data_IF_207431099527
#
_entry.id   IF_207431099527
#
_cell.length_a   1.000
_cell.length_b   1.000
_cell.length_c   1.000
_cell.angle_alpha   90.00
_cell.angle_beta   90.00
_cell.angle_gamma   90.00
#
_symmetry.space_group_name_H-M   'P 1'
#
loop_
_entity.id
_entity.type
_entity.pdbx_description
1 polymer ?
#
# COMPACT_ATOMS: atom_id res chain seq x y z
N UNK A 1 -31.36 1.06 -9.25
CA UNK A 1 -31.31 1.19 -7.35
C UNK A 1 -29.71 1.39 -7.15
N UNK A 2 -29.51 2.69 -7.08
CA UNK A 2 -28.10 2.55 -6.56
C UNK A 2 -27.97 2.15 -5.13
N UNK A 3 -26.99 1.05 -4.85
CA UNK A 3 -26.59 0.69 -3.54
C UNK A 3 -26.20 1.53 -3.09
N UNK A 4 -26.43 2.17 -2.03
CA UNK A 4 -25.85 3.27 -1.44
C UNK A 4 -24.73 2.49 0.09
N UNK A 5 -23.28 2.69 -1.40
CA UNK A 5 -22.41 2.14 -0.14
C UNK A 5 -22.53 2.69 0.61
N UNK A 6 -22.35 2.63 2.14
CA UNK A 6 -22.08 2.89 3.18
C UNK A 6 -21.14 3.13 3.74
N UNK A 7 -20.09 4.17 3.45
CA UNK A 7 -19.12 4.23 3.92
C UNK A 7 -18.28 4.05 5.41
N UNK A 8 -17.47 2.88 5.02
CA UNK A 8 -17.53 2.42 6.64
C UNK A 8 -16.40 3.80 6.98
N UNK A 9 -16.56 4.92 7.96
CA UNK A 9 -15.62 5.56 8.95
C UNK A 9 -14.44 5.08 9.56
N UNK A 10 -13.62 5.48 9.53
CA UNK A 10 -12.09 4.66 10.12
C UNK A 10 -12.42 4.71 11.98
N UNK A 11 -13.29 5.18 12.18
CA UNK A 11 -13.82 5.39 13.45
C UNK A 11 -14.38 4.52 13.74
N UNK A 12 -14.96 3.88 13.29
CA UNK A 12 -14.92 2.38 13.92
C UNK A 12 -14.31 1.38 14.34
N UNK A 13 -12.89 1.67 13.92
CA UNK A 13 -11.80 0.54 14.56
C UNK A 13 -11.42 1.90 16.04
N UNK A 14 -10.50 0.85 17.03
CA UNK A 14 -9.81 1.97 17.27
C UNK A 14 -8.84 2.22 16.88
N UNK A 15 -8.17 3.80 17.52
CA UNK A 15 -7.10 4.43 16.72
C UNK A 15 -5.93 3.68 16.36
N UNK A 16 -5.81 2.19 17.13
CA UNK A 16 -4.27 1.87 17.08
C UNK A 16 -4.40 1.15 15.99
N UNK A 17 -5.38 0.11 16.01
CA UNK A 17 -5.35 -0.96 14.77
C UNK A 17 -5.64 -0.20 13.69
N UNK A 18 -6.63 0.62 13.55
CA UNK A 18 -6.28 1.44 12.31
C UNK A 18 -4.86 2.18 11.77
N UNK A 19 -4.30 2.97 12.48
CA UNK A 19 -3.25 3.78 12.42
C UNK A 19 -2.20 2.45 11.99
N UNK A 20 -1.90 2.02 13.23
CA UNK A 20 -1.00 0.28 12.31
C UNK A 20 -1.28 -0.40 11.32
N UNK A 21 -2.81 -0.65 11.11
CA UNK A 21 -2.95 -1.16 9.42
C UNK A 21 -2.70 -0.37 8.62
N UNK A 22 -3.38 0.80 8.81
CA UNK A 22 -2.74 1.94 7.07
C UNK A 22 -1.26 2.26 7.29
N UNK A 23 -0.53 2.62 8.20
CA UNK A 23 0.85 2.89 8.23
C UNK A 23 1.87 1.74 7.91
N UNK A 24 1.48 0.50 8.47
CA UNK A 24 2.17 -0.86 7.51
C UNK A 24 1.43 -0.92 6.14
N UNK A 25 0.82 -1.17 5.78
CA UNK A 25 0.36 -1.46 4.48
C UNK A 25 1.21 0.08 3.28
N UNK A 26 0.37 1.18 4.10
CA UNK A 26 1.77 2.27 3.26
C UNK A 26 3.31 2.32 2.71
N UNK A 27 3.22 1.89 4.08
CA UNK A 27 4.99 1.80 4.00
C UNK A 27 5.09 0.38 3.37
N UNK A 28 4.25 -0.54 2.74
CA UNK A 28 4.80 -1.99 2.76
C UNK A 28 4.75 -1.83 0.87
N UNK A 29 4.10 -0.81 0.54
CA UNK A 29 3.25 -0.68 -0.89
C UNK A 29 4.52 0.45 -1.63
N UNK A 30 4.84 1.65 -0.33
CA UNK A 30 6.01 2.31 -0.79
C UNK A 30 7.21 1.64 -0.83
N UNK A 31 8.02 0.43 -0.32
CA UNK A 31 9.01 -0.27 -0.37
C UNK A 31 8.03 -0.83 -1.53
N UNK A 32 7.30 -1.50 -2.19
CA UNK A 32 8.01 -1.99 -3.31
C UNK A 32 7.15 -3.67 -3.05
N UNK A 33 6.74 -3.75 -2.07
CA UNK A 33 6.08 -5.04 -1.60
C UNK A 33 5.11 -5.74 -2.58
N UNK A 34 4.80 -6.54 -2.95
CA UNK A 34 4.05 -6.84 -3.76
C UNK A 34 2.53 -7.34 -2.71
N UNK A 35 1.94 -7.49 -3.55
CA UNK A 35 0.21 -7.51 -2.64
C UNK A 35 0.17 -8.47 -1.47
N UNK A 36 0.60 -9.56 -2.01
CA UNK A 36 0.43 -10.87 -0.53
C UNK A 36 1.62 -10.27 0.66
N UNK A 37 2.50 -9.86 0.27
CA UNK A 37 3.86 -9.39 1.44
C UNK A 37 2.96 -8.43 2.45
N UNK A 38 2.45 -6.86 1.29
CA UNK A 38 1.66 -5.98 1.98
C UNK A 38 0.75 -6.59 3.39
N UNK A 39 -0.44 -7.38 2.28
CA UNK A 39 -1.39 -7.90 3.44
C UNK A 39 -0.65 -8.84 4.49
N UNK A 40 -0.10 -9.78 4.17
CA UNK A 40 0.70 -10.31 5.49
C UNK A 40 1.60 -9.65 6.72
N UNK A 41 2.26 -8.10 6.01
CA UNK A 41 2.69 -7.63 7.13
C UNK A 41 1.36 -6.52 7.90
N UNK A 42 0.21 -6.26 7.25
CA UNK A 42 -0.27 -5.41 7.52
C UNK A 42 -1.38 -6.07 8.76
N UNK A 43 -1.58 -7.54 8.16
CA UNK A 43 -2.44 -8.57 9.02
C UNK A 43 -1.57 -8.77 10.43
N UNK A 44 -0.41 -9.00 9.88
CA UNK A 44 0.59 -8.78 11.69
C UNK A 44 0.50 -7.32 12.16
N UNK A 45 0.77 -6.42 11.79
CA UNK A 45 -0.21 -4.96 12.64
C UNK A 45 -0.92 -5.01 12.86
N UNK A 46 -2.34 -5.40 12.53
CA UNK A 46 -3.53 -5.21 12.69
C UNK A 46 -3.35 -6.62 14.01
N UNK A 47 -3.53 -7.30 14.17
CA UNK A 47 -3.42 -8.13 14.75
C UNK A 47 -2.29 -7.88 16.38
N UNK A 48 -1.24 -7.46 16.19
CA UNK A 48 0.12 -6.58 17.47
C UNK A 48 -0.89 -5.38 17.73
N UNK A 49 -1.48 -4.80 17.10
CA UNK A 49 -2.23 -3.72 17.76
C UNK A 49 -4.06 -3.96 18.48
N UNK A 50 -4.28 -5.23 18.67
CA UNK A 50 -5.19 -5.93 19.31
C UNK A 50 -6.93 -5.64 18.41
N UNK A 51 -6.27 -6.32 16.87
CA UNK A 51 -7.82 -6.31 15.93
C UNK A 51 -7.62 -7.72 16.33
N UNK A 52 -8.84 -7.72 15.92
CA UNK A 52 -10.14 -8.89 16.31
C UNK A 52 -9.49 -10.11 14.82
N UNK A 53 -9.26 -11.16 15.01
CA UNK A 53 -8.51 -11.77 14.03
C UNK A 53 -9.62 -12.88 13.10
N UNK A 54 -10.74 -12.69 14.18
CA UNK A 54 -11.72 -13.63 13.13
C UNK A 54 -12.62 -12.49 12.36
N UNK A 55 -12.59 -10.88 12.18
CA UNK A 55 -12.76 -10.05 11.23
C UNK A 55 -11.77 -9.57 10.36
N UNK A 56 -10.33 -9.92 10.63
CA UNK A 56 -8.96 -9.34 9.94
C UNK A 56 -9.05 -9.00 8.36
N UNK A 57 -9.84 -10.43 7.99
CA UNK A 57 -10.51 -10.64 6.42
C UNK A 57 -11.02 -9.74 5.94
N UNK A 58 -11.61 -8.86 6.45
CA UNK A 58 -13.06 -8.03 6.23
C UNK A 58 -12.43 -6.06 6.64
N UNK A 59 -11.74 -6.24 7.91
CA UNK A 59 -11.43 -5.24 8.78
C UNK A 59 -10.46 -4.58 7.85
N UNK A 60 -9.07 -5.13 7.89
CA UNK A 60 -7.96 -4.61 6.95
C UNK A 60 -8.26 -4.32 5.55
N UNK A 61 -8.76 -4.63 4.52
CA UNK A 61 -9.80 -3.91 3.41
C UNK A 61 -10.50 -3.49 3.48
N UNK A 62 -11.09 -2.78 4.79
CA UNK A 62 -11.99 -1.26 4.75
C UNK A 62 -11.74 -0.38 5.01
N UNK A 63 -10.24 -0.65 6.02
CA UNK A 63 -9.72 0.30 6.72
C UNK A 63 -8.39 1.14 5.52
N UNK A 64 -7.75 0.25 5.07
CA UNK A 64 -7.29 0.29 3.66
C UNK A 64 -8.15 0.98 2.80
N UNK A 65 -9.25 0.49 2.32
CA UNK A 65 -9.99 1.41 1.06
C UNK A 65 -10.31 3.10 2.09
N UNK A 66 -11.24 3.01 3.49
CA UNK A 66 -11.27 3.96 3.69
C UNK A 66 -10.12 5.36 4.23
N UNK A 67 -8.84 4.68 4.31
CA UNK A 67 -7.53 5.83 4.38
C UNK A 67 -7.07 6.02 2.58
N UNK A 68 -7.52 5.17 2.00
CA UNK A 68 -7.08 5.48 0.87
C UNK A 68 -8.06 6.48 0.01
N UNK A 69 -9.08 6.34 0.10
CA UNK A 69 -10.30 7.24 -0.37
C UNK A 69 -10.23 8.64 0.44
N UNK A 70 -10.00 8.83 2.12
CA UNK A 70 -10.16 10.29 2.47
C UNK A 70 -8.68 10.53 2.83
N UNK A 71 -7.35 10.20 2.60
CA UNK A 71 -6.34 10.91 2.34
C UNK A 71 -5.21 10.03 1.27
N UNK A 72 -5.61 10.15 0.37
CA UNK A 72 -5.78 9.46 -1.05
C UNK A 72 -3.92 9.65 -1.57
N UNK A 73 -3.80 11.16 -1.47
CA UNK A 73 -2.71 11.49 -1.49
C UNK A 73 -1.43 11.24 -0.98
N UNK A 74 -1.70 11.84 0.55
CA UNK A 74 -0.59 11.29 1.70
C UNK A 74 -0.54 9.81 1.94
N UNK A 75 -1.62 8.87 1.65
CA UNK A 75 -1.67 7.57 1.86
C UNK A 75 -0.89 6.52 0.44
N UNK A 76 -1.01 7.22 -0.93
CA UNK A 76 -0.24 6.55 -2.37
C UNK A 76 0.69 7.23 -2.46
N UNK A 77 1.10 8.64 -1.95
CA UNK A 77 2.38 9.23 -2.14
C UNK A 77 3.92 8.77 -1.58
N UNK A 78 4.04 7.50 -1.31
CA UNK A 78 5.26 6.79 -1.15
C UNK A 78 5.77 5.48 -2.71
N UNK A 79 4.25 5.63 -2.47
CA UNK A 79 4.54 4.35 -4.06
C UNK A 79 4.48 5.18 -4.95
N UNK A 80 3.65 6.51 -5.07
CA UNK A 80 3.72 7.54 -6.21
C UNK A 80 5.86 7.72 -6.30
N UNK A 81 6.16 8.31 -5.30
CA UNK A 81 7.83 8.64 -5.55
C UNK A 81 8.40 7.38 -6.14
N UNK A 82 8.01 5.91 -5.56
CA UNK A 82 8.82 4.82 -6.13
C UNK A 82 8.40 5.06 -7.12
N UNK A 83 7.58 4.77 -8.12
CA UNK A 83 7.27 4.84 -9.16
C UNK A 83 7.62 5.60 -10.27
N UNK A 84 7.81 6.89 -9.83
CA UNK A 84 8.74 7.69 -10.46
C UNK A 84 10.33 7.85 -10.36
N UNK A 85 10.79 7.43 -9.22
CA UNK A 85 12.18 6.97 -9.19
C UNK A 85 12.31 5.83 -10.69
N UNK A 86 11.86 4.66 -10.28
CA UNK A 86 11.74 3.74 -10.86
C UNK A 86 11.43 4.23 -12.36
N UNK A 87 10.55 4.84 -12.83
CA UNK A 87 10.35 5.48 -14.07
C UNK A 87 11.37 6.08 -14.93
N UNK A 88 12.15 7.40 -13.93
CA UNK A 88 13.02 8.09 -14.03
C UNK A 88 14.68 7.41 -14.27
N UNK A 89 14.55 6.17 -13.69
CA UNK A 89 15.64 5.14 -13.62
C UNK A 89 15.64 4.68 -14.80
N UNK A 90 14.36 3.69 -15.37
CA UNK A 90 14.26 2.75 -16.96
C UNK A 90 14.48 3.45 -18.07
N UNK A 91 14.13 5.04 -17.75
CA UNK A 91 14.43 6.03 -19.54
C UNK A 91 15.61 6.31 -19.27
N UNK A 92 16.22 6.38 -18.15
CA UNK A 92 18.14 6.56 -18.40
C UNK A 92 18.98 5.40 -18.70
N UNK A 93 18.13 4.10 -18.38
CA UNK A 93 18.57 3.22 -19.08
C UNK A 93 18.05 2.97 -20.96
N UNK A 94 17.31 3.81 -21.44
CA UNK A 94 16.83 3.49 -22.91
C UNK A 94 15.24 2.30 -22.45
N UNK A 95 14.98 2.09 -21.49
CA UNK A 95 13.96 0.69 -21.82
C UNK A 95 12.70 1.12 -21.54
N UNK A 96 12.34 1.82 -22.09
CA UNK A 96 10.66 2.57 -22.27
C UNK A 96 9.85 2.23 -23.46
N UNK A 97 8.79 1.36 -23.10
CA UNK A 97 8.48 1.01 -22.30
C UNK A 97 9.24 -0.25 -21.60
N UNK A 98 8.92 -0.62 -20.06
CA UNK A 98 9.53 -1.48 -19.82
C UNK A 98 8.93 -3.07 -19.78
N UNK A 99 10.09 -4.17 -19.97
CA UNK A 99 9.51 -5.32 -19.55
C UNK A 99 8.28 -5.76 -18.68
N UNK A 100 7.59 -6.18 -18.37
CA UNK A 100 6.55 -6.48 -17.58
C UNK A 100 7.12 -7.38 -16.27
N UNK A 101 7.61 -8.32 -16.51
CA UNK A 101 8.71 -8.89 -16.28
C UNK A 101 10.12 -7.99 -15.29
N UNK A 102 9.89 -7.48 -14.19
CA UNK A 102 10.94 -6.63 -13.32
C UNK A 102 12.19 -7.44 -13.06
N UNK A 103 11.70 -9.02 -13.06
CA UNK A 103 13.01 -9.97 -13.04
C UNK A 103 14.47 -9.08 -14.38
N UNK A 104 13.58 -8.96 -15.50
CA UNK A 104 14.39 -8.22 -16.85
C UNK A 104 15.03 -6.97 -16.26
N UNK A 105 14.58 -6.50 -15.52
CA UNK A 105 15.08 -5.03 -15.20
C UNK A 105 16.58 -4.92 -14.55
N UNK A 106 17.11 -3.96 -14.99
CA UNK A 106 18.55 -3.48 -14.52
C UNK A 106 18.59 -3.19 -13.32
N UNK A 107 20.11 -4.12 -12.50
CA UNK A 107 19.88 -3.44 -11.34
C UNK A 107 20.20 -1.73 -11.52
N UNK A 108 19.34 -0.79 -10.28
CA UNK A 108 18.68 0.11 -9.92
C UNK A 108 20.46 1.24 -9.63
N UNK A 109 20.64 1.92 -10.46
CA UNK A 109 22.32 2.44 -9.89
C UNK A 109 21.60 3.70 -8.21
N UNK A 110 23.10 3.72 -8.08
CA UNK A 110 22.83 4.33 -6.15
C UNK A 110 22.32 5.92 -6.41
N UNK A 111 22.29 6.46 -7.56
CA UNK A 111 22.37 7.69 -7.95
C UNK A 111 20.05 8.05 -7.68
N UNK A 112 19.76 6.72 -7.93
CA UNK A 112 18.65 6.60 -8.52
C UNK A 112 17.96 5.66 -7.00
N UNK A 113 18.52 5.55 -6.33
CA UNK A 113 17.87 4.57 -4.82
C UNK A 113 17.39 5.57 -3.84
#
# INVERSE_FOLDING_TARGET
MSANTTRTPLTRWSREVAKATVLTYRRAKGGGAEEQEAQQATRAAYLAAGGDPAEAGTSIPEIIGAAARDHGEWFWRPLAERLEREERWLKHCGIWPPPYNRALWPPMPDDFR
#
